data_IF_586555358923
#
_entry.id   IF_586555358923
#
_cell.length_a   1.000
_cell.length_b   1.000
_cell.length_c   1.000
_cell.angle_alpha   90.00
_cell.angle_beta   90.00
_cell.angle_gamma   90.00
#
_symmetry.space_group_name_H-M   'P 1'
#
loop_
_entity.id
_entity.type
_entity.pdbx_description
1 polymer ?
#
# COMPACT_ATOMS: atom_id res chain seq x y z
N UNK A 1 23.70 8.87 3.62
CA UNK A 1 23.32 7.33 4.41
C UNK A 1 21.93 7.36 3.32
N UNK A 2 22.14 6.46 1.96
CA UNK A 2 20.79 6.24 1.63
C UNK A 2 20.10 5.15 1.77
N UNK A 3 19.17 5.49 2.79
CA UNK A 3 18.54 4.33 3.41
C UNK A 3 18.27 3.51 2.10
N UNK A 4 18.45 2.56 1.83
CA UNK A 4 17.98 1.39 0.76
C UNK A 4 16.84 0.57 1.49
N UNK A 5 15.25 0.77 1.62
CA UNK A 5 14.45 -0.11 1.57
C UNK A 5 14.81 -1.44 1.32
N UNK A 6 15.08 -1.83 2.11
CA UNK A 6 15.39 -3.38 2.17
C UNK A 6 13.87 -4.38 1.68
N UNK A 7 14.16 -4.77 0.51
CA UNK A 7 13.30 -5.73 -0.21
C UNK A 7 11.88 -6.11 -0.03
N UNK A 8 12.39 -7.00 1.60
CA UNK A 8 11.24 -7.06 2.61
C UNK A 8 10.36 -5.72 3.30
N UNK A 9 10.65 -4.96 3.45
CA UNK A 9 9.95 -3.61 3.41
C UNK A 9 9.31 -3.29 2.43
N UNK A 10 9.65 -2.85 1.21
CA UNK A 10 8.79 -2.99 0.30
C UNK A 10 7.55 -3.92 -0.35
N UNK A 11 8.06 -5.53 -0.15
CA UNK A 11 6.79 -6.59 -0.11
C UNK A 11 5.95 -6.06 0.88
N UNK A 12 6.40 -5.68 2.16
CA UNK A 12 5.66 -5.32 3.52
C UNK A 12 4.44 -4.01 2.78
N UNK A 13 5.01 -3.20 2.59
CA UNK A 13 4.23 -1.99 2.26
C UNK A 13 3.24 -2.74 1.23
N UNK A 14 3.64 -3.02 -0.22
CA UNK A 14 2.89 -3.35 -1.02
C UNK A 14 1.44 -4.12 -0.15
N UNK A 15 2.36 -5.22 0.25
CA UNK A 15 0.89 -6.75 1.10
C UNK A 15 -0.17 -5.58 1.87
N UNK A 16 0.59 -4.51 2.61
CA UNK A 16 0.17 -3.73 3.62
C UNK A 16 -1.42 -2.87 2.53
N UNK A 17 -0.89 -2.58 1.85
CA UNK A 17 -1.66 -1.54 0.72
C UNK A 17 -2.70 -2.64 0.32
N UNK A 18 -2.50 -3.61 -0.45
CA UNK A 18 -3.67 -4.46 -1.27
C UNK A 18 -4.56 -5.31 0.40
N UNK A 19 -4.07 -5.21 1.41
CA UNK A 19 -5.26 -5.65 2.24
C UNK A 19 -5.94 -3.99 2.45
N UNK A 20 -5.66 -3.16 2.62
CA UNK A 20 -6.21 -1.38 3.20
C UNK A 20 -6.98 -1.25 1.20
N UNK A 21 -6.63 -1.68 0.42
CA UNK A 21 -7.45 -1.19 -0.78
C UNK A 21 -8.84 -3.03 -0.89
N UNK A 22 -8.17 -3.94 -0.50
CA UNK A 22 -9.41 -4.93 -0.66
C UNK A 22 -10.32 -4.71 0.25
N UNK A 23 -10.05 -4.02 1.57
CA UNK A 23 -10.94 -3.83 2.65
C UNK A 23 -11.50 -2.39 2.15
N UNK A 24 -11.39 -2.23 1.16
CA UNK A 24 -12.15 -0.62 0.54
C UNK A 24 -11.68 0.51 2.07
N UNK A 25 -10.41 0.75 2.72
CA UNK A 25 -9.93 1.29 3.97
C UNK A 25 -8.79 2.17 2.73
N UNK A 26 -9.57 3.52 3.07
CA UNK A 26 -8.92 4.53 2.28
C UNK A 26 -7.37 4.92 3.49
N UNK A 27 -6.04 4.33 2.38
CA UNK A 27 -4.76 4.57 2.71
C UNK A 27 -4.92 6.40 3.80
N UNK A 28 -5.08 5.86 4.91
CA UNK A 28 -4.56 7.43 5.56
C UNK A 28 -3.62 8.01 5.78
N UNK A 29 -2.92 9.33 4.95
CA UNK A 29 -2.06 9.92 4.86
C UNK A 29 -1.20 10.46 6.33
N UNK A 30 -2.00 10.55 7.22
CA UNK A 30 -1.31 10.75 8.69
C UNK A 30 -0.24 9.98 9.25
N UNK A 31 -0.87 8.43 9.11
CA UNK A 31 0.24 7.61 9.43
C UNK A 31 1.47 7.22 8.42
N UNK A 32 1.60 7.72 7.26
CA UNK A 32 2.70 7.64 6.53
C UNK A 32 3.58 8.88 6.59
N UNK A 33 3.37 9.88 7.51
CA UNK A 33 4.32 10.96 7.10
C UNK A 33 5.98 10.89 7.91
N UNK A 34 6.31 9.89 8.50
CA UNK A 34 7.68 9.10 8.96
C UNK A 34 8.30 7.87 8.07
N UNK A 35 7.27 7.53 7.09
CA UNK A 35 7.62 6.15 6.25
C UNK A 35 8.43 6.92 4.43
N UNK A 36 9.30 6.09 4.67
CA UNK A 36 10.31 6.43 3.17
C UNK A 36 9.86 6.69 2.04
N UNK A 37 9.59 7.11 1.57
CA UNK A 37 8.92 7.47 -0.23
C UNK A 37 8.64 6.33 -0.91
N UNK A 38 9.54 5.00 -0.84
CA UNK A 38 9.07 3.58 -1.58
C UNK A 38 8.94 2.90 -0.61
N UNK A 39 8.18 3.15 0.65
CA UNK A 39 7.23 2.27 1.10
C UNK A 39 5.95 2.96 0.80
N UNK A 40 5.83 4.56 0.57
CA UNK A 40 4.27 4.99 0.07
C UNK A 40 3.87 4.79 -1.03
N UNK A 41 5.28 4.59 -2.04
CA UNK A 41 4.77 3.98 -2.97
C UNK A 41 4.28 2.76 -3.61
N UNK A 42 5.26 1.89 -2.65
CA UNK A 42 4.67 0.44 -2.56
C UNK A 42 3.35 0.28 -2.22
N UNK A 43 3.02 0.75 -1.15
CA UNK A 43 1.75 0.37 -0.49
C UNK A 43 0.74 0.82 -1.74
N UNK A 44 0.88 2.44 -1.84
CA UNK A 44 -0.15 2.69 -2.96
C UNK A 44 -0.09 2.14 -4.34
N UNK A 45 1.07 1.29 -4.39
CA UNK A 45 0.53 0.05 -5.85
C UNK A 45 -0.22 -0.91 -5.35
N UNK A 46 0.07 -1.61 -4.00
CA UNK A 46 -0.98 -2.55 -3.44
C UNK A 46 -2.26 -2.18 -2.59
N UNK A 47 -2.48 -1.22 -2.67
CA UNK A 47 -4.35 -0.52 -2.44
C UNK A 47 -4.50 -0.29 -3.81
N UNK A 48 -4.18 0.34 -4.69
CA UNK A 48 -4.96 0.14 -6.41
C UNK A 48 -4.73 -1.53 -6.58
N UNK A 49 -4.21 -2.32 -6.77
CA UNK A 49 -4.24 -3.57 -7.01
C UNK A 49 -5.04 -4.54 -6.02
N UNK A 50 -4.99 -3.97 -5.20
CA UNK A 50 -6.22 -4.82 -4.00
C UNK A 50 -7.66 -4.40 -3.95
N UNK A 51 -7.59 -2.59 -4.34
CA UNK A 51 -8.86 -2.07 -4.90
C UNK A 51 -9.41 -2.66 -6.00
N UNK A 52 -8.66 -2.86 -7.01
CA UNK A 52 -9.11 -3.59 -8.37
C UNK A 52 -9.02 -4.49 -8.23
N UNK A 53 -8.86 -5.58 -7.12
CA UNK A 53 -9.06 -6.93 -6.96
C UNK A 53 -10.62 -7.18 -6.44
N UNK A 54 -11.51 -6.11 -5.39
CA UNK A 54 -12.42 -6.13 -4.84
C UNK A 54 -13.68 -7.04 -6.27
N UNK A 55 -14.50 -7.94 -5.53
CA UNK A 55 -15.72 -8.38 -6.55
C UNK A 55 -16.50 -7.03 -6.54
N UNK A 56 -16.33 -6.15 -8.04
CA UNK A 56 -17.02 -5.18 -8.79
C UNK A 56 -18.70 -5.56 -8.08
N UNK A 57 -19.24 -4.83 -7.35
CA UNK A 57 -20.69 -5.19 -7.21
C UNK A 57 -21.19 -5.01 -8.61
N UNK A 58 -21.50 -5.93 -9.19
CA UNK A 58 -22.15 -6.28 -10.41
C UNK A 58 -23.56 -5.41 -10.44
N UNK A 59 -23.83 -4.15 -10.88
CA UNK A 59 -25.54 -3.70 -10.88
C UNK A 59 -25.71 -4.11 -12.19
#
# INVERSE_FOLDING_TARGET
MSREMSSQQLASAYQAGYRDGYCGKQARPENFLAQEEEYLKGHHKGWFDGYAGQPRPTI
#
